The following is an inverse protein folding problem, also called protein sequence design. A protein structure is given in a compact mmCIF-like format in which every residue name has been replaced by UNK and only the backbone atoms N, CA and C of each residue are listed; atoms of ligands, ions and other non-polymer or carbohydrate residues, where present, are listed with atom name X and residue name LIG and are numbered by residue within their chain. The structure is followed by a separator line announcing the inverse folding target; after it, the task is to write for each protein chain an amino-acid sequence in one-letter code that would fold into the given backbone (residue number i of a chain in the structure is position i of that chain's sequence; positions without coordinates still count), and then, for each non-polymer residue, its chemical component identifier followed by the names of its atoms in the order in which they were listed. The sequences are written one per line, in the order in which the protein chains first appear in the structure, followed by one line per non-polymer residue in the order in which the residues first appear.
data_IF_813944277034
#
_entry.id   IF_813944277034
#
_cell.length_a   1.000
_cell.length_b   1.000
_cell.length_c   1.000
_cell.angle_alpha   90.00
_cell.angle_beta   90.00
_cell.angle_gamma   90.00
#
_symmetry.space_group_name_H-M   'P 1'
#
loop_
_entity.id
_entity.type
_entity.pdbx_description
1 polymer ?
#
# COMPACT_ATOMS: atom_id res chain seq x y z
N UNK A 1 -0.63 31.09 82.21
CA UNK A 1 0.66 30.13 81.79
C UNK A 1 0.00 28.74 80.82
N UNK A 2 0.26 29.19 79.63
CA UNK A 2 1.25 28.56 78.79
C UNK A 2 0.86 26.99 78.44
N UNK A 3 0.81 26.22 77.23
CA UNK A 3 0.88 26.53 75.84
C UNK A 3 0.27 25.71 75.29
N UNK A 4 -0.57 26.20 74.12
CA UNK A 4 -0.35 25.52 72.86
C UNK A 4 -0.80 24.35 71.94
N UNK A 5 -2.16 23.90 71.48
CA UNK A 5 -2.48 23.71 70.63
C UNK A 5 -2.28 23.92 69.47
N UNK A 6 -1.42 23.17 68.71
CA UNK A 6 -1.40 23.64 67.12
C UNK A 6 -1.56 22.64 66.11
N UNK A 7 -2.83 24.01 65.19
CA UNK A 7 -3.59 23.31 64.22
C UNK A 7 -2.48 22.67 63.51
N UNK A 8 -2.38 21.40 62.95
CA UNK A 8 -2.44 20.50 61.90
C UNK A 8 -2.99 20.70 60.78
N UNK A 9 -2.27 21.85 59.80
CA UNK A 9 -2.98 21.34 58.62
C UNK A 9 -2.73 20.48 57.73
N UNK A 10 -3.41 19.35 57.22
CA UNK A 10 -3.08 18.49 56.17
C UNK A 10 -2.81 18.73 55.09
N UNK A 11 -2.29 19.36 54.73
CA UNK A 11 -2.25 19.84 53.31
C UNK A 11 -2.14 17.93 51.88
N UNK A 12 -3.46 18.08 51.77
CA UNK A 12 -3.15 16.64 50.96
C UNK A 12 -2.77 17.21 49.04
N UNK A 13 -1.14 16.66 49.17
CA UNK A 13 -1.02 16.94 47.81
C UNK A 13 -1.86 15.73 46.90
N UNK A 14 -2.26 16.06 46.06
CA UNK A 14 -2.96 15.45 45.24
C UNK A 14 -1.92 14.99 43.85
N UNK A 15 -1.23 13.82 43.99
CA UNK A 15 -0.39 13.02 42.73
C UNK A 15 -1.15 12.53 41.81
N UNK A 16 -1.13 13.56 40.73
CA UNK A 16 -1.57 12.90 39.42
C UNK A 16 -0.83 12.27 38.87
N UNK A 17 -0.84 10.75 39.31
CA UNK A 17 0.29 9.92 38.36
C UNK A 17 -0.23 10.16 36.82
N UNK A 18 0.68 10.56 36.09
CA UNK A 18 0.53 10.78 34.91
C UNK A 18 0.88 9.36 34.17
N UNK A 19 0.22 8.49 33.65
CA UNK A 19 0.04 7.74 32.75
C UNK A 19 -0.04 8.20 31.46
N UNK A 20 1.93 8.14 30.87
CA UNK A 20 2.29 8.66 29.74
C UNK A 20 1.83 7.33 28.77
N UNK A 21 0.41 7.65 27.83
CA UNK A 21 0.59 6.48 27.28
C UNK A 21 1.16 7.09 25.29
N UNK A 22 2.29 6.20 25.43
CA UNK A 22 3.47 5.67 24.52
C UNK A 22 2.55 5.21 23.40
N UNK A 23 1.97 6.25 23.24
CA UNK A 23 1.53 5.57 21.65
C UNK A 23 2.90 5.64 20.98
N UNK A 24 3.53 4.48 20.65
CA UNK A 24 4.31 4.43 19.54
C UNK A 24 3.89 4.37 18.67
N UNK A 25 3.64 5.37 17.78
CA UNK A 25 3.50 5.72 16.18
C UNK A 25 4.35 5.02 15.66
N UNK A 26 4.35 4.01 15.05
CA UNK A 26 5.35 3.27 13.71
C UNK A 26 5.19 4.32 12.65
N UNK A 27 6.36 5.25 13.07
CA UNK A 27 7.09 6.08 11.92
C UNK A 27 6.32 5.14 10.38
N UNK A 28 5.66 6.04 9.95
CA UNK A 28 5.16 5.49 8.41
C UNK A 28 7.02 5.06 8.16
N UNK A 29 7.16 4.37 7.72
CA UNK A 29 8.46 4.61 7.05
C UNK A 29 8.10 5.17 5.26
N UNK A 30 9.27 6.25 5.20
CA UNK A 30 9.50 6.31 4.31
C UNK A 30 8.97 6.05 3.02
N UNK A 31 8.34 6.22 1.78
CA UNK A 31 8.52 5.65 0.64
C UNK A 31 9.64 5.76 0.04
N UNK A 32 10.45 4.88 0.07
CA UNK A 32 11.25 4.81 -0.49
C UNK A 32 11.48 4.73 -2.08
N UNK A 33 12.36 5.87 -2.21
CA UNK A 33 12.27 6.42 -3.70
C UNK A 33 11.84 5.68 -5.44
N UNK A 34 12.47 4.09 -4.59
CA UNK A 34 12.34 3.42 -5.44
C UNK A 34 12.03 1.70 -4.65
N UNK A 35 10.65 1.32 -4.97
CA UNK A 35 10.52 0.42 -3.51
C UNK A 35 10.30 -0.78 -4.60
N UNK A 36 10.06 -1.22 -5.94
CA UNK A 36 10.69 -2.24 -6.71
C UNK A 36 11.63 -1.44 -7.53
N UNK A 37 12.56 -2.35 -7.59
CA UNK A 37 13.72 -1.81 -8.47
C UNK A 37 13.95 -3.39 -9.24
N UNK A 38 13.02 -3.48 -10.43
CA UNK A 38 12.48 -4.43 -11.34
C UNK A 38 13.82 -4.62 -12.18
N UNK A 39 14.39 -5.82 -12.13
CA UNK A 39 15.61 -5.91 -13.36
C UNK A 39 14.97 -7.11 -14.17
N UNK A 40 13.93 -7.70 -14.25
CA UNK A 40 13.44 -8.49 -14.91
C UNK A 40 11.73 -8.47 -15.11
N UNK A 41 11.46 -8.42 -15.55
CA UNK A 41 9.84 -8.41 -16.12
C UNK A 41 8.98 -9.15 -17.23
N UNK A 42 8.11 -10.55 -17.03
CA UNK A 42 7.26 -11.04 -17.74
C UNK A 42 6.19 -11.25 -17.81
N UNK A 43 5.05 -10.58 -19.04
CA UNK A 43 3.97 -10.75 -19.02
C UNK A 43 3.39 -11.78 -19.35
N UNK A 44 3.03 -12.53 -18.50
CA UNK A 44 2.12 -13.75 -18.34
C UNK A 44 0.34 -14.19 -19.28
N UNK A 45 0.03 -12.96 -18.89
CA UNK A 45 -1.49 -12.96 -19.14
C UNK A 45 -1.68 -11.30 -19.25
N UNK A 46 -2.69 -10.65 -20.64
CA UNK A 46 -2.97 -9.55 -21.02
C UNK A 46 -4.78 -9.62 -21.28
N UNK A 47 -5.40 -8.30 -20.50
CA UNK A 47 -6.82 -8.16 -21.05
C UNK A 47 -7.60 -9.71 -20.23
N UNK A 48 -6.99 -9.75 -18.89
CA UNK A 48 -7.94 -10.56 -17.84
C UNK A 48 -8.92 -10.36 -17.23
N UNK A 49 -9.76 -10.88 -17.29
CA UNK A 49 -11.07 -10.42 -16.02
C UNK A 49 -10.98 -11.16 -14.38
N UNK A 50 -10.92 -10.48 -13.31
CA UNK A 50 -11.33 -11.04 -12.20
C UNK A 50 -12.26 -12.06 -12.44
N UNK A 51 -12.27 -12.96 -11.76
CA UNK A 51 -12.98 -14.59 -11.66
C UNK A 51 -14.91 -13.91 -11.21
N UNK A 52 -14.70 -12.68 -10.96
CA UNK A 52 -16.43 -12.30 -10.96
C UNK A 52 -17.49 -11.59 -12.32
N UNK A 53 -16.18 -11.50 -13.04
CA UNK A 53 -16.79 -10.86 -14.51
C UNK A 53 -16.61 -11.58 -16.03
N UNK A 54 -17.14 -10.58 -16.91
CA UNK A 54 -17.18 -11.75 -18.21
C UNK A 54 -15.28 -11.31 -18.93
N UNK A 55 -14.41 -11.85 -19.39
CA UNK A 55 -13.72 -11.53 -19.84
C UNK A 55 -13.74 -10.95 -21.23
N UNK A 56 -14.32 -10.96 -21.87
CA UNK A 56 -14.88 -10.09 -22.85
C UNK A 56 -14.57 -8.37 -23.47
N UNK A 57 -14.92 -8.49 -21.46
CA UNK A 57 -14.92 -6.56 -21.61
C UNK A 57 -13.70 -6.18 -21.32
N UNK A 58 -12.51 -6.92 -20.98
CA UNK A 58 -11.10 -6.89 -20.65
C UNK A 58 -10.17 -6.85 -21.92
N UNK A 59 -10.16 -7.61 -22.86
CA UNK A 59 -9.24 -7.67 -23.58
C UNK A 59 -8.72 -7.17 -24.51
N UNK A 60 -9.20 -5.39 -24.29
CA UNK A 60 -8.53 -4.68 -24.70
C UNK A 60 -7.84 -3.65 -23.62
N UNK A 61 -7.56 -4.07 -22.59
CA UNK A 61 -6.35 -3.84 -21.68
C UNK A 61 -5.05 -4.72 -21.98
N UNK A 62 -4.65 -4.66 -22.93
CA UNK A 62 -3.30 -5.38 -23.12
C UNK A 62 -2.16 -4.33 -23.13
N UNK A 63 -1.48 -4.22 -21.87
CA UNK A 63 -0.13 -3.86 -21.64
C UNK A 63 1.45 -4.64 -22.60
N UNK A 64 2.41 -3.67 -22.57
CA UNK A 64 3.44 -3.90 -22.97
C UNK A 64 4.23 -3.76 -21.71
N UNK A 65 5.92 -4.30 -22.02
CA UNK A 65 6.67 -4.00 -20.78
C UNK A 65 7.64 -2.98 -20.31
N UNK A 66 7.09 -2.07 -21.25
CA UNK A 66 7.65 -0.52 -20.75
C UNK A 66 6.51 -0.03 -19.96
N UNK A 67 5.16 -0.21 -20.40
CA UNK A 67 4.00 0.06 -19.55
C UNK A 67 4.13 -0.45 -18.20
N UNK A 68 4.04 -1.42 -18.72
CA UNK A 68 4.10 -2.53 -16.65
C UNK A 68 5.04 -1.85 -15.66
N UNK A 69 6.56 -1.64 -16.79
CA UNK A 69 8.02 -1.17 -15.62
C UNK A 69 7.31 -0.25 -15.43
N UNK A 70 7.04 0.94 -15.68
CA UNK A 70 6.27 2.42 -15.59
C UNK A 70 5.71 2.01 -14.05
N UNK A 71 4.37 1.72 -14.61
CA UNK A 71 3.27 1.33 -13.67
C UNK A 71 3.68 0.48 -11.91
N UNK A 72 4.81 -0.06 -12.24
CA UNK A 72 5.50 -1.00 -10.77
C UNK A 72 6.40 0.07 -10.18
N UNK A 73 6.99 0.91 -11.19
CA UNK A 73 8.31 1.36 -10.19
C UNK A 73 7.91 2.99 -10.40
N UNK A 74 6.55 3.79 -11.10
CA UNK A 74 6.26 4.80 -10.44
C UNK A 74 4.83 4.77 -9.61
N UNK A 75 4.58 3.64 -9.32
CA UNK A 75 3.61 3.77 -8.38
C UNK A 75 3.84 3.57 -7.19
N UNK A 76 2.68 4.58 -6.60
CA UNK A 76 3.21 4.50 -4.95
C UNK A 76 2.37 3.24 -4.14
N UNK A 77 3.42 3.51 -3.15
CA UNK A 77 2.99 2.45 -2.54
C UNK A 77 1.74 2.53 -1.55
N UNK A 78 0.85 1.78 -1.01
CA UNK A 78 0.03 1.83 -0.07
C UNK A 78 -0.57 0.95 0.65
N UNK A 79 -1.52 1.06 1.27
CA UNK A 79 -1.59 0.17 2.14
C UNK A 79 -2.94 -0.97 1.54
N UNK A 80 -2.73 -1.95 2.32
CA UNK A 80 -3.56 -2.91 1.87
C UNK A 80 -5.30 -2.71 1.83
N UNK A 81 -5.75 -1.88 2.94
CA UNK A 81 -7.63 -1.15 3.40
C UNK A 81 -7.72 -0.07 2.39
N UNK A 82 -6.60 0.58 1.43
CA UNK A 82 -6.51 1.07 0.84
C UNK A 82 -7.39 0.96 -0.60
N UNK A 83 -6.15 -0.33 -0.98
CA UNK A 83 -6.29 -1.18 -1.99
C UNK A 83 -7.68 -2.22 -2.29
N UNK A 84 -8.38 -2.57 -1.42
CA UNK A 84 -9.19 -3.48 -0.90
C UNK A 84 -11.09 -2.12 -0.90
N UNK A 85 -10.64 -1.33 -0.30
CA UNK A 85 -11.95 -0.58 0.21
C UNK A 85 -12.35 0.91 -0.03
N UNK A 86 -10.63 1.89 -0.53
CA UNK A 86 -10.73 3.20 -0.64
C UNK A 86 -10.49 3.72 -1.97
N UNK A 87 -9.66 2.59 -2.94
CA UNK A 87 -9.64 3.04 -4.31
C UNK A 87 -10.46 2.74 -5.16
N UNK A 88 -11.00 3.15 -6.86
CA UNK A 88 -11.42 2.36 -7.55
C UNK A 88 -11.20 0.71 -7.72
N UNK A 89 -12.20 0.09 -8.15
CA UNK A 89 -11.55 -0.89 -8.32
C UNK A 89 -11.69 -1.28 -9.87
N UNK A 90 -10.56 -1.87 -10.27
CA UNK A 90 -11.12 -2.50 -12.04
C UNK A 90 -11.15 -3.93 -12.09
N UNK A 91 -12.14 -4.52 -12.67
CA UNK A 91 -12.10 -6.30 -13.03
C UNK A 91 -11.17 -6.45 -14.06
N UNK A 92 -10.58 -5.47 -15.15
CA UNK A 92 -9.31 -5.99 -15.97
C UNK A 92 -7.99 -6.13 -15.30
N UNK A 93 -7.30 -6.75 -15.66
CA UNK A 93 -6.30 -6.76 -15.47
C UNK A 93 -5.44 -7.46 -16.27
N UNK A 94 -3.61 -7.14 -15.53
CA UNK A 94 -2.64 -7.56 -16.44
C UNK A 94 -2.04 -8.77 -15.42
N UNK A 95 -1.21 -9.79 -15.59
CA UNK A 95 -0.40 -10.31 -14.76
C UNK A 95 0.52 -10.89 -15.30
N UNK A 96 2.07 -11.22 -14.55
CA UNK A 96 2.99 -11.94 -15.02
C UNK A 96 4.06 -11.77 -13.54
N UNK A 97 5.86 -12.04 -14.12
CA UNK A 97 6.59 -12.43 -13.40
C UNK A 97 7.50 -11.54 -13.01
N UNK A 98 8.17 -10.96 -12.02
CA UNK A 98 9.05 -9.93 -11.95
C UNK A 98 10.04 -10.50 -10.99
N UNK A 99 11.33 -10.06 -11.31
CA UNK A 99 12.35 -9.99 -10.73
C UNK A 99 12.87 -8.57 -10.10
N UNK A 100 13.19 -8.95 -8.62
CA UNK A 100 13.97 -7.55 -8.70
C UNK A 100 15.65 -7.29 -7.92
N UNK A 101 16.16 -6.49 -8.17
CA UNK A 101 17.36 -6.26 -7.89
C UNK A 101 18.00 -6.26 -6.57
N UNK A 102 17.38 -6.87 -5.47
CA UNK A 102 17.78 -7.87 -4.26
C UNK A 102 17.67 -8.95 -4.38
N UNK A 103 16.78 -9.42 -5.91
CA UNK A 103 16.99 -11.32 -5.77
C UNK A 103 15.62 -11.73 -5.59
N UNK A 104 14.54 -10.41 -4.82
CA UNK A 104 13.39 -11.08 -4.63
C UNK A 104 12.49 -11.74 -6.13
N UNK A 105 11.74 -12.64 -5.90
CA UNK A 105 11.14 -12.78 -7.02
C UNK A 105 9.06 -12.84 -7.04
N UNK A 106 8.34 -12.89 -7.73
CA UNK A 106 6.85 -12.83 -7.19
C UNK A 106 6.27 -12.50 -8.46
N UNK A 107 4.49 -12.80 -8.40
CA UNK A 107 3.84 -12.54 -9.49
C UNK A 107 3.47 -10.95 -8.96
N UNK A 108 3.23 -10.28 -10.31
CA UNK A 108 2.76 -8.96 -10.10
C UNK A 108 1.42 -8.57 -11.02
N UNK A 109 0.44 -8.18 -10.60
CA UNK A 109 -0.87 -7.49 -10.60
C UNK A 109 -1.32 -6.28 -11.37
N UNK A 110 -1.37 -5.48 -12.73
CA UNK A 110 -1.62 -4.42 -12.61
C UNK A 110 -3.14 -4.40 -13.13
N UNK A 111 -3.87 -3.49 -12.55
CA UNK A 111 -5.63 -2.73 -13.15
C UNK A 111 -5.77 -2.06 -13.45
N UNK A 112 -6.96 -1.96 -14.56
CA UNK A 112 -7.03 -0.91 -15.70
C UNK A 112 -6.82 0.57 -15.20
N UNK A 113 -7.35 0.76 -13.82
CA UNK A 113 -7.35 1.38 -13.27
C UNK A 113 -6.12 2.38 -12.12
N UNK A 114 -5.54 1.43 -12.55
CA UNK A 114 -3.62 2.21 -11.85
C UNK A 114 -3.25 1.79 -10.83
N UNK A 115 -4.25 0.62 -10.13
CA UNK A 115 -4.40 0.04 -8.96
C UNK A 115 -3.52 -1.39 -9.04
N UNK A 116 -2.46 -1.90 -8.34
CA UNK A 116 -1.83 -3.19 -8.52
C UNK A 116 -1.47 -3.62 -7.41
N UNK A 117 -0.73 -5.01 -7.20
CA UNK A 117 -0.17 -5.42 -6.40
C UNK A 117 1.24 -6.51 -6.78
N UNK A 118 2.01 -6.84 -6.01
CA UNK A 118 2.99 -7.95 -6.25
C UNK A 118 3.02 -8.64 -4.79
N UNK A 119 2.73 -9.95 -5.16
CA UNK A 119 2.95 -11.14 -4.05
C UNK A 119 3.98 -11.58 -4.38
N UNK A 120 5.15 -11.28 -3.40
CA UNK A 120 6.79 -11.95 -3.43
C UNK A 120 6.28 -13.71 -2.89
N UNK A 121 7.16 -14.92 -3.44
CA UNK A 121 7.28 -15.99 -3.52
C UNK A 121 8.09 -16.54 -1.79
N UNK A 122 7.97 -15.28 -1.02
CA UNK A 122 7.62 -16.10 0.02
C UNK A 122 6.56 -15.48 1.18
N UNK A 123 5.48 -15.21 0.00
CA UNK A 123 4.29 -14.80 0.77
C UNK A 123 4.25 -13.38 0.93
N UNK A 124 4.94 -12.24 1.68
CA UNK A 124 4.56 -10.82 1.34
C UNK A 124 4.14 -10.34 0.55
N UNK A 125 2.76 -9.61 0.30
CA UNK A 125 2.16 -8.86 -0.78
C UNK A 125 2.22 -7.77 -0.64
N UNK A 126 2.18 -6.69 -1.42
CA UNK A 126 2.35 -5.03 -1.51
C UNK A 126 1.68 -4.36 -2.27
N UNK A 127 1.31 -3.75 -2.35
CA UNK A 127 0.39 -3.05 -2.97
C UNK A 127 0.72 -1.41 -3.80
N UNK A 128 0.19 -0.84 -4.56
CA UNK A 128 0.46 0.45 -5.23
C UNK A 128 -0.82 1.28 -6.39
N UNK A 129 -0.83 2.46 -6.03
CA UNK A 129 -1.16 2.78 -7.28
C UNK A 129 -0.80 4.33 -8.20
N UNK A 130 -0.67 3.79 -8.92
CA UNK A 130 0.10 4.56 -10.07
C UNK A 130 -0.98 5.70 -10.56
N UNK A 131 -0.87 6.75 -10.07
CA UNK A 131 -1.86 7.87 -10.24
C UNK A 131 -1.57 8.56 -11.68
N UNK A 132 -0.32 8.52 -12.33
CA UNK A 132 0.00 9.30 -13.94
C UNK A 132 -0.32 8.15 -14.70
N UNK A 133 -0.92 7.00 -14.37
CA UNK A 133 -1.38 6.20 -15.12
C UNK A 133 -2.84 6.52 -15.90
N UNK A 134 -2.88 7.25 -16.81
CA UNK A 134 -4.04 7.94 -16.83
C UNK A 134 -4.01 7.90 -18.71
N UNK A 135 -3.67 7.20 -19.46
CA UNK A 135 -3.19 6.92 -20.76
C UNK A 135 -3.90 5.96 -21.55
N UNK A 136 -4.43 5.22 -22.50
CA UNK A 136 -4.76 4.18 -22.82
C UNK A 136 -3.50 2.70 -22.72
N UNK A 137 -3.79 1.93 -22.25
CA UNK A 137 -4.90 1.26 -22.44
C UNK A 137 -5.24 1.65 -20.59
N UNK A 138 -4.59 2.21 -19.82
CA UNK A 138 -5.55 2.94 -18.65
C UNK A 138 -7.02 3.45 -18.87
N UNK A 139 -7.39 3.84 -17.66
CA UNK A 139 -8.63 4.60 -17.57
C UNK A 139 -8.41 5.14 -16.07
N UNK A 140 -8.50 6.92 -16.34
CA UNK A 140 -8.33 7.72 -15.53
C UNK A 140 -10.11 7.79 -14.94
N UNK A 141 -10.03 7.83 -13.33
CA UNK A 141 -11.00 7.45 -12.43
C UNK A 141 -11.00 8.32 -12.12
N UNK A 142 -11.89 9.73 -11.84
CA UNK A 142 -11.80 10.62 -11.03
C UNK A 142 -11.98 10.23 -9.74
#
# INVERSE_FOLDING_TARGET
MVTGYRLLLVAAALLFSGCALSHTHVAGGSPSANWLDVVSLQIAENGAASPDVNSGECRTFVLDEPVVRRALEDGEPIGRDAYLHQLPWSPCLARGRLELQDGRQGIWTVRQYGTGSVLFDDGAERFFWCRTCTSPPFVAVE
#
